data_IF_629542420333
#
_entry.id   IF_629542420333
#
_cell.length_a   1.000
_cell.length_b   1.000
_cell.length_c   1.000
_cell.angle_alpha   90.00
_cell.angle_beta   90.00
_cell.angle_gamma   90.00
#
_symmetry.space_group_name_H-M   'P 1'
#
loop_
_entity.id
_entity.type
_entity.pdbx_description
1 polymer ?
#
# COMPACT_ATOMS: atom_id res chain seq x y z
N UNK A 1 20.97 -12.64 -8.00
CA UNK A 1 20.64 -11.73 -8.75
C UNK A 1 19.02 -11.67 -8.27
N UNK A 2 18.61 -11.40 -7.76
CA UNK A 2 17.20 -10.99 -7.41
C UNK A 2 16.70 -10.49 -8.76
N UNK A 3 15.63 -10.75 -9.64
CA UNK A 3 14.91 -10.30 -10.67
C UNK A 3 14.11 -8.60 -9.79
N UNK A 4 14.61 -7.53 -10.49
CA UNK A 4 14.33 -6.93 -9.99
C UNK A 4 12.35 -6.88 -10.78
N UNK A 5 11.42 -6.90 -9.74
CA UNK A 5 10.05 -7.20 -9.22
C UNK A 5 9.71 -5.66 -9.62
N UNK A 6 9.11 -4.97 -10.58
CA UNK A 6 8.35 -3.85 -10.91
C UNK A 6 7.06 -4.22 -10.12
N UNK A 7 6.70 -3.26 -9.31
CA UNK A 7 5.19 -3.24 -8.41
C UNK A 7 4.54 -2.19 -8.94
N UNK A 8 2.86 -2.56 -9.48
CA UNK A 8 2.26 -1.13 -10.08
C UNK A 8 1.80 -0.21 -9.06
N UNK A 9 1.90 0.73 -8.75
CA UNK A 9 1.26 1.81 -7.72
C UNK A 9 0.17 0.73 -6.77
N UNK A 10 -0.37 0.95 -7.97
CA UNK A 10 -1.83 0.22 -7.51
C UNK A 10 -1.93 -1.03 -6.66
N UNK A 11 -0.89 -1.92 -7.26
CA UNK A 11 -0.53 -3.22 -6.26
C UNK A 11 -0.47 -3.29 -4.91
N UNK A 12 0.51 -1.98 -4.82
CA UNK A 12 1.77 -1.21 -3.48
C UNK A 12 0.46 -1.12 -2.31
N UNK A 13 -0.14 -0.19 -3.05
CA UNK A 13 -1.70 0.33 -2.37
C UNK A 13 -2.39 -0.23 -2.05
N UNK A 14 -3.22 -1.42 -2.81
CA UNK A 14 -4.04 -2.57 -2.63
C UNK A 14 -3.86 -3.64 -1.38
N UNK A 15 -2.13 -3.25 -1.45
CA UNK A 15 -1.80 -3.95 -0.44
C UNK A 15 -1.34 -3.50 1.15
N UNK A 16 -1.47 -2.09 1.28
CA UNK A 16 -1.44 -1.81 2.36
C UNK A 16 -2.63 -1.44 2.76
N UNK A 17 -3.56 -1.23 1.74
CA UNK A 17 -4.93 -1.51 2.37
C UNK A 17 -5.17 -2.83 2.73
N UNK A 18 -5.38 -3.92 2.11
CA UNK A 18 -5.39 -4.94 3.19
C UNK A 18 -4.61 -5.09 4.23
N UNK A 19 -3.49 -4.88 4.11
CA UNK A 19 -3.01 -5.33 5.84
C UNK A 19 -2.85 -3.86 6.75
N UNK A 20 -3.32 -2.71 6.17
CA UNK A 20 -3.49 -2.34 7.62
C UNK A 20 -4.67 -1.72 7.63
N UNK A 21 -5.81 -1.33 6.38
CA UNK A 21 -7.04 -1.23 7.03
C UNK A 21 -8.10 -2.63 7.34
N UNK A 22 -7.59 -3.75 6.45
CA UNK A 22 -8.26 -4.66 6.78
C UNK A 22 -7.77 -5.38 7.87
N UNK A 23 -7.14 -5.16 8.51
CA UNK A 23 -5.87 -6.34 9.31
C UNK A 23 -5.65 -7.35 9.10
N UNK A 24 -5.24 -7.62 7.48
CA UNK A 24 -5.09 -8.88 7.42
C UNK A 24 -4.16 -9.29 7.44
N UNK A 25 -3.40 -10.36 7.60
CA UNK A 25 -1.63 -10.99 7.66
C UNK A 25 -1.58 -10.37 6.04
N UNK A 26 -0.02 -10.31 6.14
CA UNK A 26 0.81 -10.21 5.14
C UNK A 26 0.05 -11.02 4.12
N UNK A 27 0.38 -12.31 4.35
CA UNK A 27 0.50 -13.50 3.39
C UNK A 27 -1.08 -13.26 2.90
N UNK A 28 -1.81 -12.61 3.58
CA UNK A 28 -3.05 -12.94 2.43
C UNK A 28 -3.70 -11.99 1.78
N UNK A 29 -2.62 -10.38 2.24
CA UNK A 29 -2.67 -9.49 1.50
C UNK A 29 -1.87 -9.81 0.12
N UNK A 30 -0.90 -10.41 -0.05
CA UNK A 30 -0.24 -11.08 -0.90
C UNK A 30 -0.75 -11.95 -2.21
N UNK A 31 -1.19 -13.04 -1.25
CA UNK A 31 -2.46 -13.90 -1.87
C UNK A 31 -3.54 -13.33 -3.00
N UNK A 32 -4.08 -12.71 -2.27
CA UNK A 32 -4.91 -11.45 -2.87
C UNK A 32 -4.43 -10.39 -3.95
N UNK A 33 -3.48 -10.57 -3.84
CA UNK A 33 -2.96 -9.56 -5.19
C UNK A 33 -2.07 -9.76 -6.31
N UNK A 34 -1.45 -11.38 -5.90
CA UNK A 34 -0.57 -11.85 -7.05
C UNK A 34 0.48 -12.70 -6.55
N UNK A 35 1.01 -13.50 -6.87
CA UNK A 35 2.09 -14.47 -6.81
C UNK A 35 3.61 -13.51 -6.01
N UNK A 36 3.43 -12.39 -6.17
CA UNK A 36 4.57 -12.05 -5.78
C UNK A 36 4.96 -11.83 -4.41
N UNK A 37 4.69 -12.72 -3.41
CA UNK A 37 4.79 -12.96 -2.29
C UNK A 37 4.62 -14.61 -1.17
N UNK A 38 4.67 -15.36 -2.01
CA UNK A 38 4.67 -16.39 -1.95
C UNK A 38 6.23 -16.93 -1.04
N UNK A 39 5.81 -16.71 0.51
CA UNK A 39 6.79 -16.81 1.50
C UNK A 39 7.30 -15.10 2.05
N UNK A 40 8.08 -15.61 2.73
CA UNK A 40 8.66 -14.45 4.02
C UNK A 40 9.19 -13.06 2.89
N UNK A 41 9.19 -12.82 2.12
CA UNK A 41 9.61 -11.80 1.30
C UNK A 41 8.27 -10.97 0.68
N UNK A 42 7.01 -11.39 1.20
CA UNK A 42 6.43 -10.75 1.60
C UNK A 42 6.16 -9.32 2.50
N UNK A 43 6.29 -10.03 4.16
CA UNK A 43 6.64 -8.72 4.09
C UNK A 43 7.79 -8.10 4.54
N UNK A 44 9.08 -8.36 3.86
CA UNK A 44 10.09 -7.73 3.77
C UNK A 44 9.85 -6.51 2.43
N UNK A 45 9.13 -6.59 1.64
CA UNK A 45 8.77 -5.85 0.88
C UNK A 45 7.71 -4.53 0.89
N UNK A 46 6.52 -5.09 1.96
CA UNK A 46 6.02 -4.30 2.66
C UNK A 46 6.43 -3.32 2.99
N UNK A 47 7.46 -3.38 4.35
CA UNK A 47 8.86 -3.22 5.03
C UNK A 47 9.33 -2.19 4.34
N UNK A 48 9.92 -2.54 2.67
CA UNK A 48 10.22 -1.97 2.45
C UNK A 48 9.71 -0.43 1.55
N UNK A 49 8.71 -0.63 1.30
CA UNK A 49 7.67 0.54 0.43
C UNK A 49 7.05 1.07 1.52
N UNK A 50 6.79 0.90 2.82
CA UNK A 50 6.46 1.93 4.34
C UNK A 50 8.01 2.78 3.98
N UNK A 51 9.27 2.30 4.06
CA UNK A 51 9.90 3.45 4.52
C UNK A 51 10.68 3.75 3.35
N UNK A 52 10.00 3.15 1.83
CA UNK A 52 9.86 4.40 0.86
C UNK A 52 8.77 5.79 0.88
N UNK A 53 7.78 5.12 1.52
CA UNK A 53 6.71 6.26 1.50
C UNK A 53 7.22 7.31 2.72
N UNK A 54 7.59 7.04 4.23
CA UNK A 54 7.98 7.24 4.97
C UNK A 54 9.12 8.50 4.58
N UNK A 55 10.05 8.47 3.45
CA UNK A 55 11.21 8.93 3.00
C UNK A 55 10.47 9.60 1.55
N UNK A 56 9.15 9.48 1.42
CA UNK A 56 8.68 10.66 0.20
C UNK A 56 9.05 10.05 -1.30
N UNK A 57 9.63 9.23 -0.91
CA UNK A 57 9.72 8.48 -2.67
C UNK A 57 9.14 7.09 -3.34
N UNK A 58 7.41 6.90 -2.66
CA UNK A 58 6.94 6.64 -3.14
C UNK A 58 5.25 7.11 -2.33
N UNK A 59 4.47 7.39 -3.17
CA UNK A 59 3.41 8.34 -2.83
C UNK A 59 4.09 9.71 -2.72
N UNK A 60 3.93 10.88 -2.94
CA UNK A 60 4.81 11.79 -2.43
C UNK A 60 3.22 12.49 -1.52
N UNK A 61 2.58 12.63 -2.12
CA UNK A 61 1.42 13.26 -1.22
C UNK A 61 1.02 12.89 -0.06
N UNK A 62 1.53 11.45 0.44
CA UNK A 62 1.63 10.54 1.83
C UNK A 62 2.71 11.40 2.79
N UNK A 63 2.41 12.42 3.74
CA UNK A 63 2.98 13.05 4.56
C UNK A 63 3.71 11.82 5.75
N UNK A 64 4.78 12.01 5.73
CA UNK A 64 5.38 10.99 6.73
C UNK A 64 4.43 10.93 8.22
N UNK A 65 4.76 9.82 8.57
CA UNK A 65 4.31 8.72 9.34
C UNK A 65 5.09 9.67 11.02
N UNK A 66 4.09 9.95 12.37
CA UNK A 66 4.81 10.25 13.23
C UNK A 66 5.37 8.64 13.84
N UNK A 67 6.69 9.19 14.48
CA UNK A 67 7.75 8.23 15.29
C UNK A 67 7.19 7.30 16.36
N UNK A 68 6.99 5.89 16.23
CA UNK A 68 6.48 5.13 17.19
C UNK A 68 4.92 4.59 16.79
N UNK A 69 4.15 5.18 15.30
CA UNK A 69 3.40 3.92 14.47
C UNK A 69 3.71 2.71 14.06
N UNK A 70 2.73 1.98 14.78
CA UNK A 70 3.03 0.34 14.09
C UNK A 70 3.02 0.42 12.77
N UNK A 71 3.71 -0.87 11.55
CA UNK A 71 3.55 -0.51 10.59
C UNK A 71 2.47 -0.87 9.50
N UNK A 72 1.50 -1.30 10.54
CA UNK A 72 -0.14 -1.50 10.34
C UNK A 72 -0.89 0.02 10.39
N UNK A 73 -0.70 1.02 11.22
CA UNK A 73 -0.90 2.23 11.01
C UNK A 73 -0.65 2.91 9.89
N UNK A 74 0.71 3.07 9.51
CA UNK A 74 1.55 3.14 8.76
C UNK A 74 0.78 2.94 7.59
N UNK A 75 0.44 1.87 7.12
CA UNK A 75 -0.05 1.16 6.00
C UNK A 75 -1.33 1.78 5.16
N UNK A 76 -2.24 1.74 6.92
CA UNK A 76 -3.53 2.48 7.00
C UNK A 76 -3.41 3.56 6.50
N UNK A 77 -2.81 4.64 6.85
CA UNK A 77 -2.63 6.16 6.95
C UNK A 77 -2.44 6.04 5.23
N UNK A 78 -0.89 5.49 4.57
CA UNK A 78 -0.82 5.46 3.26
C UNK A 78 -2.33 5.19 2.24
N UNK A 79 -2.65 3.97 2.33
CA UNK A 79 -3.80 3.45 1.67
C UNK A 79 -4.79 4.60 1.88
N UNK A 80 -5.50 5.10 2.41
CA UNK A 80 -6.50 5.94 3.21
C UNK A 80 -6.07 7.44 2.36
N UNK A 81 -4.68 7.77 2.46
CA UNK A 81 -4.60 9.11 1.75
C UNK A 81 -4.41 9.10 0.18
N UNK A 82 -4.40 7.72 -0.17
CA UNK A 82 -4.10 7.56 -1.86
C UNK A 82 -5.52 7.13 -2.30
N UNK A 83 -6.61 6.68 -1.34
CA UNK A 83 -7.90 6.15 -1.71
C UNK A 83 -8.27 7.76 -1.75
N UNK A 84 -8.49 8.93 -0.95
CA UNK A 84 -8.63 10.10 -0.74
C UNK A 84 -8.35 10.72 -2.06
N UNK A 85 -7.79 10.73 -2.89
CA UNK A 85 -6.96 11.35 -4.42
C UNK A 85 -8.61 11.14 -5.08
N UNK A 86 -9.40 9.70 -5.03
CA UNK A 86 -10.47 9.81 -5.67
C UNK A 86 -11.86 10.70 -5.26
N UNK A 87 -12.46 11.39 -6.61
CA UNK A 87 -13.54 11.55 -5.71
C UNK A 87 -14.84 11.33 -5.02
N UNK A 88 -15.24 11.87 -4.06
CA UNK A 88 -16.51 10.75 -3.00
C UNK A 88 -17.39 11.04 -4.16
N UNK A 89 -17.79 11.77 -4.73
CA UNK A 89 -19.08 11.41 -5.92
C UNK A 89 -18.75 10.18 -7.13
N UNK A 90 -18.01 9.73 -6.82
CA UNK A 90 -17.54 8.28 -7.64
C UNK A 90 -18.41 7.44 -6.10
N UNK A 91 -19.48 6.54 -6.81
CA UNK A 91 -20.19 5.35 -5.88
C UNK A 91 -19.37 4.11 -6.09
N UNK A 92 -17.86 4.03 -5.53
CA UNK A 92 -17.30 2.97 -5.74
C UNK A 92 -16.76 2.15 -4.64
N UNK A 93 -16.43 0.85 -4.65
CA UNK A 93 -15.59 0.16 -3.57
C UNK A 93 -14.34 0.95 -2.84
N UNK A 94 -14.31 0.82 -1.60
CA UNK A 94 -12.91 1.69 -1.02
C UNK A 94 -11.77 0.80 -1.80
N UNK A 95 -11.53 -0.84 -2.12
CA UNK A 95 -10.43 -1.43 -3.15
C UNK A 95 -10.24 -0.46 -4.08
N UNK A 96 -11.74 -0.33 -4.90
CA UNK A 96 -11.31 0.19 -6.27
C UNK A 96 -10.97 1.94 -5.87
N UNK A 97 -11.43 2.30 -5.08
CA UNK A 97 -10.35 4.00 -5.13
C UNK A 97 -9.29 3.86 -4.56
N UNK A 98 -9.09 3.08 -3.74
CA UNK A 98 -7.48 2.68 -3.09
C UNK A 98 -6.77 2.38 -4.43
N UNK A 99 -7.13 1.78 -5.63
CA UNK A 99 -5.87 1.12 -6.73
C UNK A 99 -5.89 1.88 -7.58
N UNK A 100 -7.40 3.17 -7.70
CA UNK A 100 -7.37 3.86 -9.01
C UNK A 100 -6.78 5.28 -8.21
N UNK A 101 -6.88 5.84 -7.15
CA UNK A 101 -6.07 6.60 -6.08
C UNK A 101 -4.68 6.75 -6.27
N UNK A 102 -4.42 5.30 -6.31
CA UNK A 102 -2.79 5.40 -6.48
C UNK A 102 -1.75 5.61 -7.92
N UNK A 103 -2.66 5.73 -8.83
CA UNK A 103 -2.39 6.21 -10.35
C UNK A 103 -2.18 7.75 -10.03
N UNK A 104 -2.91 8.47 -9.35
CA UNK A 104 -3.33 9.88 -9.01
C UNK A 104 -2.15 9.82 -8.03
N UNK A 105 -1.18 9.56 -7.40
CA UNK A 105 -0.09 9.81 -6.57
C UNK A 105 1.39 9.77 -6.83
N UNK A 106 1.68 9.50 -8.00
CA UNK A 106 2.67 9.70 -8.66
C UNK A 106 3.62 11.07 -8.87
#
# INVERSE_FOLDING_TARGET
MLPRRHFAAGAIALALFVFGKLRSRAVDAATRIGSWARGPGAWRALRRWLTAIDAGRLFPCVRGSPSGWSPRQRAERAAMTVAALMPASVDTSEERRVFAGAALAT
#
